data_IF_364936150850
#
_entry.id   IF_364936150850
#
_cell.length_a   1.000
_cell.length_b   1.000
_cell.length_c   1.000
_cell.angle_alpha   90.00
_cell.angle_beta   90.00
_cell.angle_gamma   90.00
#
_symmetry.space_group_name_H-M   'P 1'
#
loop_
_entity.id
_entity.type
_entity.pdbx_description
1 polymer ?
#
# COMPACT_ATOMS: atom_id res chain seq x y z
N UNK A 1 50.44 -2.27 8.80
CA UNK A 1 49.86 -0.98 8.14
C UNK A 1 47.92 -1.56 7.64
N UNK A 2 47.57 -0.87 7.76
CA UNK A 2 45.62 -0.75 7.74
C UNK A 2 45.42 -0.60 6.41
N UNK A 3 44.62 -1.78 5.23
CA UNK A 3 44.45 -1.36 4.08
C UNK A 3 43.06 -0.54 4.32
N UNK A 4 43.33 0.74 3.81
CA UNK A 4 42.26 1.58 3.94
C UNK A 4 41.50 1.78 2.97
N UNK A 5 39.84 0.99 2.76
CA UNK A 5 38.69 0.38 1.52
C UNK A 5 38.04 1.93 1.00
N UNK A 6 38.74 2.67 0.11
CA UNK A 6 38.06 3.66 -0.20
C UNK A 6 36.79 3.25 -1.12
N UNK A 7 35.71 3.42 -0.30
CA UNK A 7 34.72 3.73 -0.96
C UNK A 7 34.40 4.68 -2.12
N UNK A 8 34.77 4.26 -3.48
CA UNK A 8 34.06 5.13 -4.41
C UNK A 8 32.85 4.92 -5.10
N UNK A 9 32.63 6.29 -4.74
CA UNK A 9 31.04 6.82 -5.08
C UNK A 9 31.32 7.01 -6.88
N UNK A 10 30.42 6.55 -7.10
CA UNK A 10 30.16 6.67 -8.95
C UNK A 10 29.40 7.75 -9.14
N UNK A 11 29.22 9.16 -9.67
CA UNK A 11 28.17 10.01 -9.72
C UNK A 11 28.18 9.65 -11.20
N UNK A 12 26.98 9.50 -11.51
CA UNK A 12 26.59 9.52 -13.59
C UNK A 12 25.65 8.65 -13.89
N UNK A 13 25.41 8.03 -12.84
CA UNK A 13 24.13 6.80 -13.76
C UNK A 13 22.84 7.53 -13.62
N UNK A 14 21.73 7.96 -14.11
CA UNK A 14 20.80 8.90 -14.21
C UNK A 14 19.81 8.09 -13.15
N UNK A 15 19.13 8.94 -12.27
CA UNK A 15 18.56 8.42 -11.16
C UNK A 15 16.95 7.64 -11.95
N UNK A 16 17.27 6.68 -11.86
CA UNK A 16 15.92 5.63 -12.45
C UNK A 16 14.56 6.05 -11.49
N UNK A 17 13.65 6.23 -11.86
CA UNK A 17 12.65 5.99 -10.90
C UNK A 17 12.24 4.82 -9.98
N UNK A 18 12.29 4.61 -8.77
CA UNK A 18 12.39 3.32 -7.97
C UNK A 18 10.67 2.48 -8.31
N UNK A 19 10.88 1.16 -8.92
CA UNK A 19 10.13 0.72 -9.00
C UNK A 19 8.92 0.43 -7.86
N UNK A 20 7.58 0.21 -7.63
CA UNK A 20 7.06 -0.55 -6.96
C UNK A 20 7.01 -1.32 -6.20
N UNK A 21 6.88 -1.39 -4.93
CA UNK A 21 6.97 -2.62 -4.05
C UNK A 21 6.24 -3.91 -4.32
N UNK A 22 6.55 -4.96 -4.80
CA UNK A 22 5.96 -6.19 -4.99
C UNK A 22 5.37 -6.16 -3.74
N UNK A 23 3.83 -7.45 -3.76
CA UNK A 23 2.77 -7.46 -2.77
C UNK A 23 3.85 -8.12 -1.45
N UNK A 24 4.40 -9.37 -1.79
CA UNK A 24 5.77 -9.64 -1.21
C UNK A 24 6.37 -8.77 -0.20
N UNK A 25 6.86 -7.76 -0.44
CA UNK A 25 7.36 -6.57 0.12
C UNK A 25 6.60 -5.45 1.02
N UNK A 26 4.90 -6.02 0.44
CA UNK A 26 4.19 -5.08 1.60
C UNK A 26 3.70 -6.04 3.14
N UNK A 27 3.88 -7.44 2.43
CA UNK A 27 4.00 -8.11 3.34
C UNK A 27 4.84 -8.19 4.24
N UNK A 28 6.29 -8.32 3.97
CA UNK A 28 7.41 -8.38 4.36
C UNK A 28 7.44 -6.80 5.22
N UNK A 29 7.25 -6.13 4.90
CA UNK A 29 7.69 -4.74 5.67
C UNK A 29 6.73 -4.43 6.70
N UNK A 30 5.39 -5.14 6.86
CA UNK A 30 4.31 -5.68 7.93
C UNK A 30 4.96 -6.14 8.62
N UNK A 31 5.50 -7.63 7.95
CA UNK A 31 6.03 -8.27 8.95
C UNK A 31 7.50 -8.14 9.96
N UNK A 32 7.77 -7.14 9.61
CA UNK A 32 9.05 -6.54 10.21
C UNK A 32 8.61 -6.03 11.80
N UNK A 33 7.37 -5.33 11.98
CA UNK A 33 6.72 -5.15 13.48
C UNK A 33 7.30 -6.40 13.94
N UNK A 34 7.21 -7.03 13.58
CA UNK A 34 7.21 -8.97 14.40
C UNK A 34 8.66 -9.70 14.56
N UNK A 35 9.07 -8.69 14.19
CA UNK A 35 10.56 -9.25 13.44
C UNK A 35 11.44 -9.68 14.99
N UNK A 36 12.02 -10.99 15.38
CA UNK A 36 12.98 -10.86 16.90
C UNK A 36 13.55 -10.43 16.53
N UNK A 37 14.58 -9.25 17.70
CA UNK A 37 15.86 -8.85 18.04
C UNK A 37 16.84 -9.46 17.20
N UNK A 38 17.28 -11.00 17.83
CA UNK A 38 18.65 -12.04 17.87
C UNK A 38 18.58 -12.80 16.42
N UNK A 39 17.43 -12.45 15.38
CA UNK A 39 17.36 -12.79 14.51
C UNK A 39 18.43 -12.17 12.91
N UNK A 40 18.90 -12.59 12.54
CA UNK A 40 19.68 -11.75 10.93
C UNK A 40 19.01 -11.44 9.97
N UNK A 41 18.78 -10.81 9.40
CA UNK A 41 17.91 -10.60 8.18
C UNK A 41 17.95 -11.37 7.12
N UNK A 42 19.08 -12.15 7.00
CA UNK A 42 19.06 -13.03 6.08
C UNK A 42 17.84 -14.20 6.48
N UNK A 43 18.48 -14.95 7.75
CA UNK A 43 17.42 -15.34 8.21
C UNK A 43 15.93 -15.60 8.61
N UNK A 44 15.49 -14.02 8.68
CA UNK A 44 14.15 -13.31 8.78
C UNK A 44 13.54 -13.15 7.87
N UNK A 45 14.47 -13.15 6.55
CA UNK A 45 13.76 -12.64 4.93
C UNK A 45 13.21 -14.58 4.59
N UNK A 46 14.00 -15.51 5.26
CA UNK A 46 13.54 -16.61 4.63
C UNK A 46 12.60 -17.78 5.63
N UNK A 47 12.17 -16.88 6.59
CA UNK A 47 10.88 -17.50 7.46
C UNK A 47 9.64 -16.48 6.70
N UNK A 48 9.86 -15.54 6.40
CA UNK A 48 8.64 -14.49 6.03
C UNK A 48 8.32 -15.31 4.66
N UNK A 49 9.47 -15.61 3.62
CA UNK A 49 8.80 -16.59 2.68
C UNK A 49 8.72 -17.49 2.52
N UNK A 50 8.65 -17.96 4.05
CA UNK A 50 8.42 -19.93 3.99
C UNK A 50 6.96 -19.11 4.35
N UNK A 51 6.63 -17.95 5.63
CA UNK A 51 5.24 -18.11 5.84
C UNK A 51 4.24 -17.85 4.86
N UNK A 52 5.02 -16.73 3.62
CA UNK A 52 4.31 -16.09 3.00
C UNK A 52 3.87 -17.39 1.51
N UNK A 53 3.99 -18.34 1.63
CA UNK A 53 3.88 -19.57 0.93
C UNK A 53 2.73 -20.33 1.30
N UNK A 54 2.57 -20.31 2.59
CA UNK A 54 1.90 -20.88 3.76
C UNK A 54 0.82 -20.41 3.99
N UNK A 55 0.53 -18.81 3.64
CA UNK A 55 -1.19 -18.00 3.09
C UNK A 55 -1.95 -18.57 2.21
N UNK A 56 -3.15 -18.79 2.94
CA UNK A 56 -4.19 -18.65 1.91
C UNK A 56 -4.53 -17.84 1.17
N UNK A 57 -5.24 -17.97 -0.12
CA UNK A 57 -4.80 -16.83 -1.61
C UNK A 57 -6.08 -15.87 -0.86
N UNK A 58 -7.31 -16.07 0.03
CA UNK A 58 -7.94 -15.06 0.75
C UNK A 58 -6.95 -13.86 1.29
N UNK A 59 -5.89 -14.63 2.19
CA UNK A 59 -4.93 -13.67 3.01
C UNK A 59 -4.37 -12.73 2.05
N UNK A 60 -3.77 -13.84 0.73
CA UNK A 60 -2.86 -12.64 -0.54
C UNK A 60 -3.62 -11.53 -0.99
N UNK A 61 -5.10 -11.92 -0.97
CA UNK A 61 -6.11 -10.96 -1.82
C UNK A 61 -5.97 -9.86 -1.04
N UNK A 62 -5.96 -9.56 -0.11
CA UNK A 62 -5.68 -8.10 0.65
C UNK A 62 -4.35 -7.56 0.29
N UNK A 63 -3.27 -8.25 0.16
CA UNK A 63 -2.05 -7.82 -0.05
C UNK A 63 -1.52 -7.42 -1.43
N UNK A 64 -3.11 -8.13 -2.74
CA UNK A 64 -3.12 -7.79 -4.11
C UNK A 64 -4.11 -6.14 -4.27
N UNK A 65 -4.93 -6.25 -2.80
CA UNK A 65 -5.76 -5.24 -3.09
C UNK A 65 -4.80 -3.82 -2.67
N UNK A 66 -4.15 -4.17 -2.15
CA UNK A 66 -3.14 -2.88 -1.11
C UNK A 66 -2.11 -2.45 -2.48
N UNK A 67 -1.58 -3.66 -3.44
CA UNK A 67 -1.16 -3.16 -4.54
C UNK A 67 -1.35 -2.24 -5.21
N UNK A 68 -2.33 -2.89 -5.80
CA UNK A 68 -2.98 -2.09 -6.89
C UNK A 68 -3.59 -0.63 -6.41
N UNK A 69 -4.12 -0.90 -5.06
CA UNK A 69 -4.64 0.99 -4.89
C UNK A 69 -2.84 1.73 -4.60
N UNK A 70 -2.04 1.42 -4.08
CA UNK A 70 -0.62 2.13 -4.32
C UNK A 70 -0.10 2.00 -5.40
N UNK A 71 0.27 1.08 -6.33
CA UNK A 71 0.15 1.58 -8.00
C UNK A 71 -0.36 2.45 -8.59
N UNK A 72 -1.65 2.15 -8.53
CA UNK A 72 -2.84 2.89 -9.29
C UNK A 72 -2.85 4.92 -8.73
N UNK A 73 -2.55 4.91 -7.15
CA UNK A 73 -2.65 6.26 -6.60
C UNK A 73 -1.02 7.13 -7.11
N UNK A 74 -0.17 6.08 -7.17
CA UNK A 74 1.39 6.55 -7.88
C UNK A 74 1.02 7.25 -9.22
N UNK A 75 0.46 6.69 -10.35
CA UNK A 75 -0.02 6.80 -11.57
C UNK A 75 -0.65 8.07 -11.80
N UNK A 76 -1.71 8.72 -10.71
CA UNK A 76 -2.72 9.94 -10.30
C UNK A 76 -1.64 11.25 -9.76
N UNK A 77 -0.89 10.67 -9.01
CA UNK A 77 0.31 11.90 -8.57
C UNK A 77 1.13 11.93 -10.01
N UNK A 78 1.74 11.25 -10.38
CA UNK A 78 2.43 11.26 -11.60
C UNK A 78 1.33 12.33 -13.20
N UNK A 79 0.18 11.92 -13.05
CA UNK A 79 -0.26 13.00 -13.94
C UNK A 79 -0.84 14.43 -13.52
N UNK A 80 -0.43 14.56 -12.15
CA UNK A 80 -0.89 15.99 -11.46
C UNK A 80 0.22 17.00 -11.11
N UNK A 81 1.23 15.86 -11.43
CA UNK A 81 2.66 16.99 -11.31
C UNK A 81 3.78 17.21 -12.43
N UNK A 82 2.97 16.52 -13.92
CA UNK A 82 3.09 17.30 -15.12
C UNK A 82 2.78 19.15 -14.74
N UNK A 83 3.97 19.63 -15.16
CA UNK A 83 3.61 21.30 -14.94
C UNK A 83 3.12 21.43 -16.94
N UNK A 84 1.80 21.38 -16.17
CA UNK A 84 1.17 22.40 -17.90
C UNK A 84 1.26 23.76 -18.23
N UNK A 85 2.00 24.09 -19.00
CA UNK A 85 2.10 25.50 -19.27
C UNK A 85 0.39 26.03 -19.72
N UNK A 86 0.17 26.45 -18.71
CA UNK A 86 -1.05 26.94 -18.72
C UNK A 86 -0.91 28.63 -19.12
N UNK A 87 -0.94 28.66 -20.87
CA UNK A 87 -1.27 30.07 -21.67
C UNK A 87 -2.46 30.56 -21.69
N UNK A 88 -3.25 30.99 -20.75
CA UNK A 88 -4.55 31.62 -21.27
C UNK A 88 -5.05 31.59 -22.55
N UNK A 89 -6.60 31.72 -22.11
CA UNK A 89 -7.37 32.68 -22.85
C UNK A 89 -8.96 33.11 -22.35
N UNK A 90 -9.32 33.82 -22.08
CA UNK A 90 -10.62 34.05 -20.85
C UNK A 90 -11.45 34.27 -21.71
N UNK A 91 -12.85 34.82 -21.03
CA UNK A 91 -14.20 35.29 -21.21
C UNK A 91 -15.21 34.56 -21.95
N UNK A 92 -16.51 34.37 -21.91
CA UNK A 92 -17.40 35.29 -20.99
C UNK A 92 -18.60 34.95 -20.28
N UNK A 93 -19.33 35.34 -19.28
CA UNK A 93 -20.42 35.59 -18.83
C UNK A 93 -21.60 34.56 -18.51
N UNK A 94 -22.14 34.51 -17.67
CA UNK A 94 -23.73 34.25 -16.93
C UNK A 94 -23.94 32.92 -17.37
N UNK A 95 -24.53 32.70 -15.84
CA UNK A 95 -26.00 32.35 -14.24
C UNK A 95 -25.64 31.56 -13.91
N UNK A 96 -25.53 32.50 -12.51
CA UNK A 96 -26.23 31.99 -11.14
C UNK A 96 -27.43 31.89 -11.22
N UNK A 97 -28.51 30.97 -10.62
CA UNK A 97 -28.86 31.14 -9.42
C UNK A 97 -28.53 29.66 -8.78
N UNK A 98 -28.35 29.96 -7.03
CA UNK A 98 -28.39 29.38 -6.49
C UNK A 98 -29.69 28.67 -6.49
N UNK A 99 -29.86 27.53 -5.64
CA UNK A 99 -31.33 26.84 -5.67
C UNK A 99 -30.31 25.54 -4.09
N UNK A 100 -30.48 25.45 -3.02
CA UNK A 100 -30.70 25.00 -1.83
C UNK A 100 -31.75 24.17 -2.01
N UNK A 101 -31.55 22.54 -1.90
CA UNK A 101 -32.32 21.79 -0.81
C UNK A 101 -32.19 20.79 -0.33
N UNK A 102 -32.42 20.65 0.57
CA UNK A 102 -31.81 19.28 1.62
C UNK A 102 -32.31 18.28 1.64
N UNK A 103 -31.87 16.97 1.90
CA UNK A 103 -33.20 16.04 2.88
C UNK A 103 -32.98 14.98 1.82
N UNK A 104 -32.70 13.66 1.96
CA UNK A 104 -33.34 12.82 3.12
C UNK A 104 -33.07 11.37 3.20
N UNK A 105 -32.78 11.24 4.38
CA UNK A 105 -32.79 9.58 4.70
C UNK A 105 -33.61 8.98 4.46
N UNK A 106 -32.91 7.66 4.31
CA UNK A 106 -33.59 6.23 4.12
C UNK A 106 -32.72 5.25 4.28
N UNK A 107 -32.84 4.65 5.73
CA UNK A 107 -33.74 3.75 6.68
C UNK A 107 -34.44 2.80 5.96
N UNK A 108 -34.15 1.87 5.61
CA UNK A 108 -34.63 0.13 6.38
C UNK A 108 -33.47 -0.77 5.46
N UNK A 109 -32.97 -1.75 6.52
CA UNK A 109 -33.61 -2.47 7.23
C UNK A 109 -33.35 -4.44 6.55
N UNK A 110 -32.08 -4.75 6.76
CA UNK A 110 -31.80 -5.95 6.42
C UNK A 110 -31.24 -6.76 7.99
N UNK A 111 -32.39 -6.86 8.95
CA UNK A 111 -31.89 -7.60 10.60
C UNK A 111 -30.81 -8.96 10.07
N UNK A 112 -30.11 -9.13 10.46
CA UNK A 112 -29.81 -10.61 12.01
C UNK A 112 -30.03 -11.89 11.22
N UNK A 113 -29.30 -12.13 11.68
CA UNK A 113 -29.06 -13.95 12.47
C UNK A 113 -27.82 -14.75 12.26
N UNK A 114 -27.31 -14.10 13.64
CA UNK A 114 -26.93 -15.11 14.64
C UNK A 114 -26.52 -16.61 14.19
N UNK A 115 -25.19 -17.67 14.39
CA UNK A 115 -24.98 -17.55 15.64
C UNK A 115 -23.65 -18.83 14.94
N UNK A 116 -22.38 -18.77 15.59
CA UNK A 116 -21.56 -19.44 16.32
C UNK A 116 -20.43 -19.21 16.77
N UNK A 117 -19.46 -18.56 17.30
CA UNK A 117 -19.04 -19.70 18.11
C UNK A 117 -17.70 -20.27 17.83
N UNK A 118 -16.26 -19.44 18.52
CA UNK A 118 -15.28 -20.16 17.84
C UNK A 118 -15.15 -21.96 18.45
N UNK A 119 -14.42 -22.39 17.83
CA UNK A 119 -13.81 -23.67 18.28
C UNK A 119 -12.30 -23.21 19.26
N UNK A 120 -12.37 -22.41 20.25
CA UNK A 120 -11.16 -23.48 21.60
C UNK A 120 -11.13 -24.31 21.11
N UNK A 121 -9.35 -25.12 20.25
CA UNK A 121 -8.88 -25.95 21.00
C UNK A 121 -7.52 -25.25 20.00
N UNK A 122 -6.58 -25.31 20.32
CA UNK A 122 -5.24 -25.58 20.42
C UNK A 122 -4.63 -24.87 21.51
N UNK A 123 -4.46 -25.75 22.83
CA UNK A 123 -3.68 -26.30 23.32
C UNK A 123 -2.71 -26.86 23.31
N UNK A 124 -1.13 -26.40 23.32
CA UNK A 124 -0.48 -27.45 22.92
C UNK A 124 1.08 -26.65 23.78
N UNK A 125 1.72 -27.28 24.81
CA UNK A 125 2.80 -27.13 25.81
C UNK A 125 3.81 -27.02 25.48
#
# INVERSE_FOLDING_TARGET
MSDCIFYTYQPGKPVKEKRHPNMFFLYRKDMMKYRPLHVNMSKFSKMVSKKWKELSEDQKMRWQREYHERRDKKLQIAVSNSPTEVISEIQTAAAIPNSVNNDLTSIMKGDCFLTEGPPEDFLFQ
#
